data_IF_759932783804
#
_entry.id   IF_759932783804
#
_cell.length_a   1.000
_cell.length_b   1.000
_cell.length_c   1.000
_cell.angle_alpha   90.00
_cell.angle_beta   90.00
_cell.angle_gamma   90.00
#
_symmetry.space_group_name_H-M   'P 1'
#
loop_
_entity.id
_entity.type
_entity.pdbx_description
1 polymer ?
#
# COMPACT_ATOMS: atom_id res chain seq x y z
N UNK A 1 -19.43 20.90 11.26
CA UNK A 1 -18.51 22.17 10.70
C UNK A 1 -17.03 20.89 10.94
N UNK A 2 -16.75 20.50 11.98
CA UNK A 2 -15.62 19.91 12.49
C UNK A 2 -15.45 18.69 11.49
N UNK A 3 -16.57 17.64 10.83
CA UNK A 3 -16.04 16.61 10.03
C UNK A 3 -15.73 17.29 8.42
N UNK A 4 -16.24 18.36 7.99
CA UNK A 4 -16.08 18.74 6.76
C UNK A 4 -14.19 18.96 6.90
N UNK A 5 -13.90 20.07 8.04
CA UNK A 5 -12.21 19.96 7.90
C UNK A 5 -11.63 18.77 7.97
N UNK A 6 -12.08 17.69 8.51
CA UNK A 6 -11.42 16.33 8.83
C UNK A 6 -11.20 15.67 7.83
N UNK A 7 -12.72 15.78 6.53
CA UNK A 7 -12.36 15.70 5.32
C UNK A 7 -11.68 16.07 4.33
N UNK A 8 -11.44 17.60 4.47
CA UNK A 8 -10.76 18.73 3.69
C UNK A 8 -8.84 18.07 4.07
N UNK A 9 -8.54 17.55 4.94
CA UNK A 9 -7.60 17.41 5.95
C UNK A 9 -7.04 15.89 5.40
N UNK A 10 -8.34 14.96 5.15
CA UNK A 10 -7.73 14.12 4.76
C UNK A 10 -7.38 13.90 3.22
N UNK A 11 -8.07 14.92 2.22
CA UNK A 11 -7.93 14.82 0.91
C UNK A 11 -6.92 15.25 0.48
N UNK A 12 -6.35 16.83 1.12
CA UNK A 12 -5.43 16.97 0.91
C UNK A 12 -4.28 16.12 1.69
N UNK A 13 -3.89 15.43 2.62
CA UNK A 13 -3.01 14.68 2.65
C UNK A 13 -3.35 13.55 1.65
N UNK A 14 -4.38 12.69 1.54
CA UNK A 14 -3.90 12.12 -0.22
C UNK A 14 -4.10 12.22 -1.49
N UNK A 15 -4.14 13.50 -1.47
CA UNK A 15 -3.25 14.11 -2.74
C UNK A 15 -1.54 14.23 -2.57
N UNK A 16 -1.43 15.13 -1.18
CA UNK A 16 -0.06 14.97 -1.30
C UNK A 16 0.99 13.51 -0.98
N UNK A 17 0.63 12.75 -0.50
CA UNK A 17 0.79 11.25 -0.57
C UNK A 17 1.29 10.53 -2.16
N UNK A 18 0.54 10.63 -2.63
CA UNK A 18 -0.49 10.49 -3.90
C UNK A 18 0.55 11.19 -4.67
N UNK A 19 0.59 12.14 -4.95
CA UNK A 19 1.68 12.76 -5.65
C UNK A 19 3.15 12.94 -5.76
N UNK A 20 3.44 12.53 -4.02
CA UNK A 20 4.87 12.45 -3.88
C UNK A 20 5.53 11.03 -3.91
N UNK A 21 4.56 10.10 -4.32
CA UNK A 21 4.69 9.01 -4.58
C UNK A 21 5.49 8.41 -6.28
N UNK A 22 4.63 9.23 -6.74
CA UNK A 22 4.75 9.19 -8.42
C UNK A 22 6.04 9.88 -8.56
N UNK A 23 6.36 11.16 -8.19
CA UNK A 23 7.75 11.82 -8.10
C UNK A 23 9.24 10.91 -7.42
N UNK A 24 8.57 9.84 -6.66
CA UNK A 24 10.04 9.59 -5.90
C UNK A 24 10.07 7.89 -6.82
N UNK A 25 9.14 7.60 -7.55
CA UNK A 25 9.05 6.34 -8.39
C UNK A 25 9.70 6.41 -9.67
N UNK A 26 9.45 7.78 -10.15
CA UNK A 26 10.45 8.59 -11.57
C UNK A 26 11.85 8.48 -11.40
N UNK A 27 12.09 9.20 -9.71
CA UNK A 27 12.96 8.87 -9.76
C UNK A 27 14.04 7.78 -9.44
N UNK A 28 13.29 6.92 -9.08
CA UNK A 28 13.85 5.79 -8.85
C UNK A 28 13.81 5.05 -9.90
N UNK A 29 13.02 5.06 -10.96
CA UNK A 29 13.23 4.29 -12.40
C UNK A 29 14.78 5.16 -12.83
N UNK A 30 14.95 6.15 -13.04
CA UNK A 30 16.08 7.15 -13.40
C UNK A 30 17.08 6.70 -12.75
N UNK A 31 17.81 5.84 -12.22
CA UNK A 31 18.55 5.63 -11.39
C UNK A 31 18.46 3.56 -11.68
N UNK A 32 18.16 3.75 -12.83
CA UNK A 32 18.10 2.14 -13.24
C UNK A 32 17.39 0.86 -12.10
N UNK A 33 17.00 1.09 -11.04
CA UNK A 33 15.90 0.61 -10.42
C UNK A 33 15.22 -0.17 -10.60
N UNK A 34 14.75 -0.95 -10.73
CA UNK A 34 13.69 -2.11 -11.87
C UNK A 34 12.39 -1.87 -11.40
N UNK A 35 11.25 -1.91 -11.46
CA UNK A 35 10.58 -1.08 -11.66
C UNK A 35 9.73 -2.51 -10.66
N UNK A 36 9.85 -3.79 -10.72
CA UNK A 36 9.59 -4.65 -10.07
C UNK A 36 9.83 -4.67 -8.45
N UNK A 37 11.34 -4.10 -8.24
CA UNK A 37 11.83 -3.97 -7.08
C UNK A 37 11.31 -2.66 -6.28
N UNK A 38 11.08 -1.49 -7.31
CA UNK A 38 10.15 -0.16 -6.45
C UNK A 38 8.62 -0.99 -6.20
N UNK A 39 7.72 -1.57 -7.00
CA UNK A 39 6.47 -2.14 -6.61
C UNK A 39 6.72 -3.51 -5.39
N UNK A 40 7.66 -3.98 -5.23
CA UNK A 40 7.66 -5.14 -4.29
C UNK A 40 8.15 -4.36 -2.58
N UNK A 41 9.10 -3.00 -2.92
CA UNK A 41 9.33 -2.61 -1.85
C UNK A 41 8.08 -1.71 -1.01
N UNK A 42 7.92 -1.40 -1.82
CA UNK A 42 6.00 -0.21 -1.53
C UNK A 42 5.12 -1.48 -0.65
N UNK A 43 4.94 -2.72 -1.27
CA UNK A 43 4.14 -3.50 -0.59
C UNK A 43 4.25 -3.74 0.54
N UNK A 44 6.19 -4.35 0.11
CA UNK A 44 6.43 -4.84 2.03
C UNK A 44 6.90 -3.66 3.18
N UNK A 45 7.01 -2.45 2.81
CA UNK A 45 7.06 -1.34 3.11
C UNK A 45 5.63 -0.79 4.34
N UNK A 46 4.84 -1.11 3.47
CA UNK A 46 3.16 -0.76 3.52
C UNK A 46 2.70 -2.15 4.66
N UNK A 47 3.03 -3.27 4.28
CA UNK A 47 2.85 -4.16 4.95
C UNK A 47 3.43 -4.18 6.27
N UNK A 48 4.72 -3.90 6.48
CA UNK A 48 5.95 -3.37 7.65
C UNK A 48 5.16 -2.62 8.96
N UNK A 49 4.66 -1.32 7.56
CA UNK A 49 4.07 -0.14 8.98
C UNK A 49 2.55 -0.37 9.31
N UNK A 50 1.82 -1.23 8.10
CA UNK A 50 0.75 -1.31 8.95
C UNK A 50 0.44 -2.49 9.98
N UNK A 51 1.13 -3.07 10.21
CA UNK A 51 1.63 -4.34 11.20
C UNK A 51 2.02 -3.85 11.77
N UNK A 52 2.76 -2.40 12.50
CA UNK A 52 3.40 -2.05 13.55
C UNK A 52 2.29 -1.03 13.85
N UNK A 53 1.63 -0.49 13.25
CA UNK A 53 0.48 0.19 13.51
C UNK A 53 -0.97 -0.84 14.24
N UNK A 54 -0.65 -1.41 13.78
CA UNK A 54 -1.85 -2.52 14.17
C UNK A 54 -1.30 -2.86 15.34
N UNK A 55 0.07 -3.33 15.47
CA UNK A 55 0.40 -4.04 17.06
C UNK A 55 0.50 -2.62 18.45
N UNK A 56 0.77 -1.86 17.55
CA UNK A 56 0.43 -0.41 18.77
C UNK A 56 -1.23 0.04 19.22
N UNK A 57 -2.09 0.24 17.97
CA UNK A 57 -3.25 0.39 18.14
C UNK A 57 -4.13 -0.55 18.90
N UNK A 58 -4.49 -1.90 18.30
CA UNK A 58 -5.12 -2.71 18.58
C UNK A 58 -4.19 -4.53 18.21
N UNK A 59 -3.75 -4.73 19.00
CA UNK A 59 -2.71 -6.42 18.65
C UNK A 59 -3.83 -6.83 18.50
N UNK A 60 -5.12 -7.64 18.81
CA UNK A 60 -6.10 -8.02 18.49
C UNK A 60 -6.78 -8.27 17.10
N UNK A 61 -6.49 -7.64 16.49
CA UNK A 61 -6.69 -6.87 14.81
C UNK A 61 -5.69 -7.78 14.37
N UNK A 62 -4.19 -8.52 14.91
CA UNK A 62 -3.13 -9.29 13.87
C UNK A 62 -3.68 -10.58 14.00
N UNK A 63 -4.88 -10.97 14.97
CA UNK A 63 -5.17 -12.73 15.13
C UNK A 63 -6.11 -12.73 14.15
N UNK A 64 -5.86 -13.48 12.87
CA UNK A 64 -6.95 -13.57 11.87
C UNK A 64 -7.49 -15.01 12.20
N UNK A 65 -9.22 -14.85 12.05
CA UNK A 65 -8.92 -16.52 12.26
C UNK A 65 -9.09 -16.83 11.10
N UNK A 66 -9.18 -18.43 10.95
CA UNK A 66 -8.53 -19.37 9.94
C UNK A 66 -9.77 -19.13 8.90
N UNK A 67 -10.70 -18.94 9.09
CA UNK A 67 -12.06 -18.76 8.12
C UNK A 67 -12.08 -17.17 7.55
N UNK A 68 -11.30 -16.49 7.98
CA UNK A 68 -10.91 -14.82 7.50
C UNK A 68 -10.16 -15.41 6.57
N UNK A 69 -8.74 -16.05 6.79
CA UNK A 69 -8.21 -16.18 6.22
C UNK A 69 -7.89 -16.73 4.15
N UNK A 70 -9.23 -16.99 4.09
CA UNK A 70 -9.83 -17.34 2.59
C UNK A 70 -9.42 -16.19 1.94
N UNK A 71 -10.11 -14.90 2.63
CA UNK A 71 -10.46 -13.77 2.07
C UNK A 71 -9.53 -12.96 2.12
N UNK A 72 -8.55 -13.22 3.20
CA UNK A 72 -7.56 -12.27 2.95
C UNK A 72 -6.24 -12.46 1.82
N UNK A 73 -6.55 -13.97 2.00
CA UNK A 73 -5.50 -14.58 0.86
C UNK A 73 -6.04 -13.99 -0.73
N UNK A 74 -7.29 -14.36 -0.73
CA UNK A 74 -7.80 -14.05 -2.28
C UNK A 74 -7.56 -12.44 -2.19
N UNK A 75 -7.78 -11.66 -1.10
CA UNK A 75 -7.19 -9.63 -1.61
C UNK A 75 -5.79 -9.69 -1.60
N UNK A 76 -4.92 -10.93 -1.09
CA UNK A 76 -3.88 -10.46 -0.83
C UNK A 76 -2.86 -11.11 -2.09
N UNK A 77 -3.44 -11.90 -2.81
CA UNK A 77 -2.36 -13.05 -3.87
C UNK A 77 -3.32 -12.49 -5.14
N UNK A 78 -4.69 -12.12 -5.42
CA UNK A 78 -5.38 -11.95 -6.66
C UNK A 78 -5.58 -9.87 -6.86
N UNK A 79 -5.87 -9.84 -5.46
CA UNK A 79 -5.57 -7.73 -5.30
C UNK A 79 -4.94 -7.36 -5.48
N UNK A 80 -3.47 -7.92 -4.20
CA UNK A 80 -2.71 -6.78 -4.11
C UNK A 80 -1.35 -7.83 -5.17
N UNK A 81 -0.84 -9.17 -5.32
CA UNK A 81 -0.03 -9.66 -6.05
C UNK A 81 0.07 -9.50 -7.62
N UNK A 82 -1.29 -9.82 -8.04
CA UNK A 82 -2.07 -9.91 -8.73
C UNK A 82 -1.89 -8.50 -10.04
N UNK A 83 -2.70 -7.60 -9.29
CA UNK A 83 -2.51 -5.86 -9.61
C UNK A 83 -1.54 -5.46 -10.32
N UNK A 84 -0.29 -5.82 -9.19
CA UNK A 84 0.94 -5.26 -9.05
C UNK A 84 1.72 -6.08 -10.20
N UNK A 85 1.88 -7.36 -10.21
CA UNK A 85 2.19 -8.04 -11.25
C UNK A 85 1.72 -7.60 -13.24
N UNK A 86 0.37 -7.49 -13.13
CA UNK A 86 -0.51 -7.05 -13.81
C UNK A 86 0.19 -5.45 -14.56
N UNK A 87 0.31 -4.45 -13.51
CA UNK A 87 0.67 -3.41 -13.98
C UNK A 87 2.08 -3.44 -14.17
N UNK A 88 3.28 -4.45 -13.87
CA UNK A 88 4.70 -4.56 -14.10
C UNK A 88 4.64 -4.76 -15.37
N UNK A 89 3.79 -6.09 -15.61
CA UNK A 89 3.67 -6.57 -17.18
C UNK A 89 3.24 -5.41 -17.72
N UNK A 90 2.42 -4.70 -18.10
CA UNK A 90 2.00 -3.54 -18.76
C UNK A 90 2.91 -2.30 -18.88
N UNK A 91 3.69 -2.24 -17.89
CA UNK A 91 4.76 -0.94 -18.27
C UNK A 91 6.45 -1.48 -19.16
N UNK A 92 6.65 -3.02 -18.73
CA UNK A 92 7.48 -3.54 -19.58
C UNK A 92 7.03 -3.73 -21.21
#
# INVERSE_FOLDING_TARGET
MRSRIRGYASIFAAAFFWGSSGTAAKYLFQHNISPMLVVQSRVIIAAFFLAAILLVVNRKLLVISLVDLKDFALLGVIGVAGSNYAYYMAIQ
#
